data_IF_269954846690
#
_entry.id   IF_269954846690
#
_cell.length_a   1.000
_cell.length_b   1.000
_cell.length_c   1.000
_cell.angle_alpha   90.00
_cell.angle_beta   90.00
_cell.angle_gamma   90.00
#
_symmetry.space_group_name_H-M   'P 1'
#
loop_
_entity.id
_entity.type
_entity.pdbx_description
1 polymer ?
#
# COMPACT_ATOMS: atom_id res chain seq x y z
N UNK A 1 -33.06 -5.62 5.10
CA UNK A 1 -31.53 -5.73 4.16
C UNK A 1 -30.89 -4.66 3.17
N UNK A 2 -30.65 -3.53 3.61
CA UNK A 2 -30.14 -2.67 2.51
C UNK A 2 -29.29 -2.98 1.76
N UNK A 3 -29.67 -2.56 0.26
CA UNK A 3 -28.92 -2.76 -0.90
C UNK A 3 -28.26 -1.82 -1.34
N UNK A 4 -27.15 -1.47 -1.89
CA UNK A 4 -25.92 -1.01 -2.41
C UNK A 4 -25.82 -1.44 -3.77
N UNK A 5 -25.25 -0.13 -4.49
CA UNK A 5 -25.43 -0.33 -6.00
C UNK A 5 -24.11 -0.83 -5.95
N UNK A 6 -22.99 -0.35 -5.51
CA UNK A 6 -21.65 -0.44 -5.34
C UNK A 6 -21.25 -0.89 -4.03
N UNK A 7 -20.27 -1.87 -3.90
CA UNK A 7 -19.55 -1.74 -2.25
C UNK A 7 -18.17 -2.22 -3.22
N UNK A 8 -17.07 -1.32 -2.47
CA UNK A 8 -15.66 -0.82 -2.41
C UNK A 8 -15.43 -1.29 -1.00
N UNK A 9 -14.09 -2.06 -1.43
CA UNK A 9 -13.46 -2.85 -0.18
C UNK A 9 -11.73 -2.29 -0.20
N UNK A 10 -11.81 -1.35 1.29
CA UNK A 10 -10.50 -0.24 0.71
C UNK A 10 -11.09 1.38 0.67
N UNK A 11 -10.70 2.09 1.84
CA UNK A 11 -10.98 3.56 1.13
C UNK A 11 -9.25 4.20 0.83
N UNK A 12 -8.27 3.26 0.62
CA UNK A 12 -7.52 4.10 -0.12
C UNK A 12 -7.59 4.61 -1.23
N UNK A 13 -6.02 5.41 -1.82
CA UNK A 13 -5.83 6.01 -3.01
C UNK A 13 -6.45 5.76 -4.13
N UNK A 14 -6.75 4.21 -4.40
CA UNK A 14 -7.51 3.87 -5.09
C UNK A 14 -9.52 3.54 -4.84
N UNK A 15 -9.42 3.39 -3.98
CA UNK A 15 -11.06 3.29 -3.50
C UNK A 15 -11.66 4.44 -3.24
N UNK A 16 -11.30 5.14 -2.58
CA UNK A 16 -12.15 6.89 -2.47
C UNK A 16 -11.90 7.78 -3.60
N UNK A 17 -11.44 7.79 -4.48
CA UNK A 17 -11.53 7.98 -5.27
C UNK A 17 -12.65 8.05 -6.36
N UNK A 18 -12.67 6.65 -6.74
CA UNK A 18 -14.34 6.18 -7.11
C UNK A 18 -15.49 5.77 -6.41
N UNK A 19 -15.35 5.99 -5.49
CA UNK A 19 -16.30 6.15 -4.39
C UNK A 19 -17.03 7.82 -4.91
N UNK A 20 -16.43 8.76 -4.37
CA UNK A 20 -16.49 9.87 -4.58
C UNK A 20 -17.21 10.17 -6.30
N UNK A 21 -16.79 9.75 -6.92
CA UNK A 21 -17.25 9.72 -8.54
C UNK A 21 -18.53 9.15 -8.80
N UNK A 22 -18.50 7.36 -7.93
CA UNK A 22 -19.91 6.81 -8.62
C UNK A 22 -21.08 7.39 -7.35
N UNK A 23 -20.92 7.83 -6.15
CA UNK A 23 -21.86 8.67 -5.46
C UNK A 23 -22.35 10.15 -6.18
N UNK A 24 -21.13 11.08 -6.56
CA UNK A 24 -21.79 12.10 -6.61
C UNK A 24 -22.70 11.63 -8.38
N UNK A 25 -22.85 10.80 -8.79
CA UNK A 25 -23.03 10.42 -10.00
C UNK A 25 -24.68 9.62 -9.62
N UNK A 26 -24.85 9.64 -8.07
CA UNK A 26 -26.10 9.26 -8.17
C UNK A 26 -26.27 7.78 -7.12
N UNK A 27 -25.17 7.47 -7.29
CA UNK A 27 -25.05 5.36 -7.40
C UNK A 27 -25.40 5.62 -5.48
N UNK A 28 -25.41 4.30 -4.72
CA UNK A 28 -25.46 4.00 -3.26
C UNK A 28 -23.94 3.57 -3.22
N UNK A 29 -23.30 3.41 -2.30
CA UNK A 29 -22.21 3.44 -2.73
C UNK A 29 -21.97 2.85 -1.04
N UNK A 30 -21.63 1.15 -0.74
CA UNK A 30 -20.84 1.20 0.65
C UNK A 30 -19.32 1.31 0.19
N UNK A 31 -18.43 1.77 1.35
CA UNK A 31 -16.89 1.83 1.52
C UNK A 31 -16.70 0.96 2.58
N UNK A 32 -16.13 -0.59 2.52
CA UNK A 32 -15.80 -0.93 3.67
C UNK A 32 -14.09 -0.60 3.99
N UNK A 33 -13.60 -0.49 4.93
CA UNK A 33 -12.11 0.20 5.52
C UNK A 33 -12.68 -0.86 6.56
N UNK A 34 -11.05 -1.61 6.88
CA UNK A 34 -10.81 -2.02 7.89
C UNK A 34 -10.13 -1.41 9.08
N UNK A 35 -9.44 -0.39 8.75
CA UNK A 35 -8.84 0.46 9.79
C UNK A 35 -9.69 1.38 10.34
N UNK A 36 -9.57 2.17 11.11
CA UNK A 36 -10.20 3.24 11.73
C UNK A 36 -10.11 4.61 11.07
N UNK A 37 -11.07 5.55 11.16
CA UNK A 37 -10.75 7.14 10.97
C UNK A 37 -10.29 7.73 11.91
N UNK A 38 -8.91 8.27 11.80
CA UNK A 38 -8.31 9.25 11.80
C UNK A 38 -9.02 11.04 11.89
N UNK A 39 -8.86 10.86 12.85
CA UNK A 39 -9.45 12.78 13.42
C UNK A 39 -8.44 14.17 13.65
N UNK A 40 -8.60 14.84 12.48
CA UNK A 40 -7.17 16.32 13.20
C UNK A 40 -7.58 16.19 14.61
N UNK A 41 -6.75 17.37 15.12
CA UNK A 41 -7.32 18.28 16.76
C UNK A 41 -8.90 19.06 16.62
N UNK A 42 -9.25 19.69 15.16
CA UNK A 42 -10.66 20.26 15.23
C UNK A 42 -11.31 19.30 15.09
N UNK A 43 -11.22 17.95 14.00
CA UNK A 43 -12.52 17.49 13.92
C UNK A 43 -12.73 16.40 15.30
N UNK A 44 -11.80 15.83 16.39
CA UNK A 44 -11.67 15.42 17.83
C UNK A 44 -12.89 16.09 18.18
N UNK A 45 -14.04 15.52 19.17
CA UNK A 45 -15.03 15.96 20.24
C UNK A 45 -14.01 16.50 21.09
N UNK A 46 -12.60 15.56 21.88
CA UNK A 46 -12.19 16.09 22.89
C UNK A 46 -11.05 17.37 22.67
N UNK A 47 -10.98 17.76 21.70
CA UNK A 47 -9.56 18.91 20.88
C UNK A 47 -8.25 18.01 21.00
N UNK A 48 -8.60 17.31 20.80
CA UNK A 48 -6.94 16.03 20.44
C UNK A 48 -6.49 15.32 19.04
N UNK A 49 -5.80 15.41 18.37
CA UNK A 49 -5.31 14.88 17.62
C UNK A 49 -5.40 13.47 17.67
N UNK A 50 -6.00 12.53 16.26
CA UNK A 50 -5.88 11.08 16.36
C UNK A 50 -4.41 10.45 16.11
N UNK A 51 -3.52 11.35 14.70
CA UNK A 51 -2.24 11.65 14.56
C UNK A 51 -1.49 11.70 15.99
N UNK A 52 -1.29 10.30 16.69
CA UNK A 52 -0.80 10.79 18.34
C UNK A 52 0.94 10.55 18.01
N UNK A 53 1.16 10.48 17.39
CA UNK A 53 2.78 10.19 17.58
C UNK A 53 3.62 10.43 16.29
N UNK A 54 4.29 11.27 16.52
CA UNK A 54 5.72 12.24 15.68
C UNK A 54 6.67 10.88 15.53
N UNK A 55 7.65 11.01 14.75
CA UNK A 55 8.64 10.42 14.57
C UNK A 55 9.61 9.90 15.61
N UNK A 56 9.89 10.34 16.86
CA UNK A 56 9.97 10.16 18.30
C UNK A 56 9.19 9.39 18.78
N UNK A 57 8.41 9.48 18.46
CA UNK A 57 7.42 7.98 19.67
C UNK A 57 7.73 6.64 18.79
N UNK A 58 7.63 6.73 17.25
CA UNK A 58 7.20 5.69 16.20
C UNK A 58 8.41 5.03 16.57
N UNK A 59 9.96 5.51 17.06
CA UNK A 59 11.25 4.91 17.65
C UNK A 59 10.93 4.12 19.17
N UNK A 60 9.24 4.25 19.72
CA UNK A 60 9.38 3.73 21.12
C UNK A 60 9.24 2.29 21.46
N UNK A 61 8.84 2.13 22.08
CA UNK A 61 9.01 0.93 22.85
C UNK A 61 8.84 -0.54 21.95
N UNK A 62 9.87 -1.56 22.16
CA UNK A 62 10.11 -2.34 21.85
C UNK A 62 8.51 -3.50 21.60
N UNK A 63 8.55 -4.12 20.14
CA UNK A 63 7.31 -4.95 20.35
C UNK A 63 8.11 -6.45 19.86
N UNK A 64 7.31 -7.60 20.28
CA UNK A 64 7.74 -8.71 20.36
C UNK A 64 7.26 -9.78 19.76
N UNK A 65 7.45 -10.35 18.59
CA UNK A 65 6.89 -11.29 17.50
C UNK A 65 6.47 -12.73 18.47
N UNK A 66 5.13 -12.76 18.59
CA UNK A 66 4.87 -14.66 18.92
C UNK A 66 4.40 -15.13 18.44
N UNK A 67 4.28 -15.12 16.82
CA UNK A 67 4.23 -16.10 15.64
C UNK A 67 4.59 -17.39 15.96
N UNK A 68 4.02 -18.33 15.91
CA UNK A 68 4.52 -19.63 15.72
C UNK A 68 5.11 -20.15 14.37
N UNK A 69 5.86 -20.77 14.06
CA UNK A 69 6.59 -21.68 12.69
C UNK A 69 7.88 -20.64 12.04
N UNK A 70 7.63 -19.06 12.61
CA UNK A 70 8.28 -18.50 11.84
C UNK A 70 10.02 -18.21 12.29
N UNK A 71 10.83 -17.89 11.78
CA UNK A 71 12.19 -17.97 11.81
C UNK A 71 12.66 -16.96 13.07
N UNK A 72 12.11 -15.92 12.82
CA UNK A 72 12.61 -14.74 14.00
C UNK A 72 11.18 -14.42 14.81
N UNK A 73 10.67 -15.64 15.47
CA UNK A 73 9.86 -15.46 16.91
C UNK A 73 11.04 -15.22 17.78
N UNK A 74 9.97 -14.00 18.69
CA UNK A 74 10.69 -13.72 19.80
C UNK A 74 11.74 -12.40 19.86
N UNK A 75 12.00 -12.18 18.72
CA UNK A 75 13.17 -10.90 18.61
C UNK A 75 12.14 -9.46 18.23
N UNK A 76 13.12 -8.73 18.29
CA UNK A 76 12.36 -7.16 18.78
C UNK A 76 12.24 -6.53 18.03
N UNK A 77 11.30 -5.68 17.05
CA UNK A 77 10.94 -4.96 16.10
C UNK A 77 10.60 -3.43 16.93
N UNK A 78 10.63 -2.38 15.81
CA UNK A 78 10.23 -0.71 15.85
C UNK A 78 9.09 -0.69 14.18
N UNK A 79 7.71 -0.31 14.63
CA UNK A 79 6.70 0.26 13.46
C UNK A 79 6.28 1.79 13.77
N UNK A 80 5.36 1.53 12.31
CA UNK A 80 4.91 2.84 12.13
C UNK A 80 3.64 3.37 12.39
N UNK A 81 2.61 3.97 12.19
CA UNK A 81 1.63 4.24 13.32
C UNK A 81 0.08 3.77 12.89
N UNK A 82 0.08 2.92 11.29
CA UNK A 82 -0.54 2.25 10.66
C UNK A 82 -0.70 1.21 10.45
N UNK A 83 0.86 0.56 10.54
CA UNK A 83 1.24 -1.10 10.30
C UNK A 83 0.23 -1.80 11.31
N UNK A 84 -0.46 -3.20 10.51
CA UNK A 84 -1.08 -4.19 11.14
C UNK A 84 -0.24 -4.86 12.34
N UNK A 85 -0.58 -5.47 13.51
CA UNK A 85 0.05 -5.87 14.35
C UNK A 85 0.40 -7.18 13.35
N UNK A 86 2.11 -7.79 13.32
CA UNK A 86 2.31 -8.82 12.49
C UNK A 86 2.03 -10.32 13.52
N UNK A 87 1.49 -10.45 14.49
CA UNK A 87 0.40 -11.57 15.44
C UNK A 87 -0.77 -11.79 14.61
N UNK A 88 -1.61 -10.64 14.11
CA UNK A 88 -2.53 -10.72 13.72
C UNK A 88 -2.68 -10.63 11.90
N UNK A 89 -1.72 -10.14 11.45
CA UNK A 89 -1.57 -10.35 9.68
C UNK A 89 -0.12 -10.14 9.56
N UNK A 90 0.54 -11.44 9.04
CA UNK A 90 2.25 -11.25 9.04
C UNK A 90 2.35 -11.19 7.73
N UNK A 91 3.17 -10.12 7.00
CA UNK A 91 3.74 -10.34 5.79
C UNK A 91 5.26 -11.22 5.98
N UNK A 92 5.06 -12.62 5.55
CA UNK A 92 5.89 -13.55 4.94
C UNK A 92 6.54 -13.30 3.41
N UNK A 93 8.33 -13.48 4.13
CA UNK A 93 8.97 -13.86 2.51
C UNK A 93 9.66 -15.03 3.29
N UNK A 94 10.28 -15.75 2.30
CA UNK A 94 10.95 -17.00 2.50
C UNK A 94 12.44 -16.36 2.11
N UNK A 95 13.48 -16.81 3.20
CA UNK A 95 14.57 -16.10 3.20
C UNK A 95 15.68 -17.24 2.59
N UNK A 96 16.86 -16.71 2.27
CA UNK A 96 17.85 -17.51 1.00
C UNK A 96 17.87 -18.58 1.85
N UNK A 97 17.71 -19.02 3.28
CA UNK A 97 17.78 -20.41 3.43
C UNK A 97 16.42 -21.31 3.56
N UNK A 98 15.80 -20.65 2.88
CA UNK A 98 14.36 -21.42 2.50
C UNK A 98 13.32 -21.24 3.68
N UNK A 99 13.78 -20.76 4.45
CA UNK A 99 12.88 -20.29 6.38
C UNK A 99 12.26 -19.25 5.83
N UNK A 100 10.97 -19.43 6.19
CA UNK A 100 10.06 -18.45 6.46
C UNK A 100 10.13 -17.41 7.60
N UNK A 101 9.91 -15.91 7.09
CA UNK A 101 10.12 -14.59 8.51
C UNK A 101 9.37 -14.03 8.01
N UNK A 102 8.91 -13.56 9.46
CA UNK A 102 7.94 -12.29 9.72
C UNK A 102 8.72 -10.90 8.95
N UNK A 103 8.20 -10.26 8.49
CA UNK A 103 8.80 -8.72 8.39
C UNK A 103 7.58 -7.85 7.90
N UNK A 104 8.39 -6.30 8.42
CA UNK A 104 7.32 -5.40 8.17
C UNK A 104 7.58 -4.57 7.29
N UNK A 105 8.50 -4.84 6.07
CA UNK A 105 8.74 -4.42 5.04
C UNK A 105 7.60 -4.68 4.08
N UNK A 106 7.33 -3.53 3.11
CA UNK A 106 6.13 -3.51 2.42
C UNK A 106 4.69 -3.30 2.84
N UNK A 107 4.75 -2.86 4.19
CA UNK A 107 2.82 -2.53 4.25
C UNK A 107 2.49 -1.49 3.87
N UNK A 108 0.99 -1.55 4.39
CA UNK A 108 0.26 -0.93 3.44
C UNK A 108 -0.95 -0.57 4.70
N UNK A 109 -0.55 1.09 4.54
CA UNK A 109 -1.80 1.24 5.94
C UNK A 109 -3.05 0.86 5.97
N UNK A 110 -3.48 1.05 7.13
CA UNK A 110 -4.85 0.11 7.67
C UNK A 110 -5.30 1.45 8.54
N UNK A 111 -6.29 2.00 7.67
CA UNK A 111 -6.90 3.72 8.41
C UNK A 111 -8.01 3.77 6.88
N UNK A 112 -8.68 4.70 7.51
CA UNK A 112 -9.88 5.22 5.91
C UNK A 112 -8.87 6.55 5.75
N UNK A 113 -8.45 6.33 4.21
CA UNK A 113 -7.53 6.96 3.34
C UNK A 113 -6.66 6.21 3.26
N UNK A 114 -6.51 5.03 3.74
CA UNK A 114 -5.09 3.93 3.71
C UNK A 114 -3.62 4.72 3.11
N UNK A 115 -2.91 4.29 2.43
CA UNK A 115 -1.56 4.68 2.34
C UNK A 115 -0.99 6.25 2.27
N UNK A 116 -2.30 6.93 1.68
CA UNK A 116 -2.11 8.31 1.59
C UNK A 116 -1.61 8.68 3.09
N UNK A 117 -2.27 8.58 3.91
CA UNK A 117 -2.32 8.99 5.52
C UNK A 117 -0.67 8.93 5.61
N UNK A 118 0.02 8.31 5.48
CA UNK A 118 1.33 7.77 6.04
C UNK A 118 2.72 7.74 4.65
N UNK A 119 1.97 8.56 3.28
CA UNK A 119 3.18 8.48 2.12
C UNK A 119 3.60 9.72 2.76
N UNK A 120 5.37 9.76 2.02
CA UNK A 120 5.60 10.70 1.68
C UNK A 120 5.43 12.06 0.88
N UNK A 121 3.90 12.46 0.46
CA UNK A 121 3.35 12.47 -0.57
C UNK A 121 4.01 13.35 -1.61
N UNK A 122 5.43 12.33 -2.01
CA UNK A 122 6.18 12.29 -3.03
C UNK A 122 4.92 11.95 -4.67
N UNK A 123 4.77 13.07 -5.60
CA UNK A 123 3.47 12.63 -6.09
C UNK A 123 4.32 12.51 -8.06
N UNK A 124 4.56 11.44 -8.42
CA UNK A 124 5.40 11.45 -9.82
C UNK A 124 4.34 10.74 -10.99
N UNK A 125 4.20 11.37 -11.98
CA UNK A 125 3.88 10.81 -13.46
C UNK A 125 5.47 9.77 -13.35
N UNK A 126 4.69 9.11 -14.08
CA UNK A 126 5.43 8.11 -14.94
C UNK A 126 5.80 8.84 -16.47
N UNK A 127 6.93 8.09 -17.04
CA UNK A 127 7.14 8.62 -18.54
C UNK A 127 6.85 7.63 -19.67
N UNK A 128 6.52 7.93 -20.79
CA UNK A 128 6.42 7.38 -21.88
C UNK A 128 7.13 6.39 -21.83
N UNK A 129 8.35 6.32 -21.64
CA UNK A 129 8.81 4.85 -21.21
C UNK A 129 8.05 4.13 -20.69
N UNK A 130 8.25 4.57 -19.50
CA UNK A 130 7.30 3.39 -18.04
C UNK A 130 6.37 2.63 -18.97
N UNK A 131 5.24 3.25 -19.60
CA UNK A 131 4.28 2.61 -21.08
C UNK A 131 5.08 1.73 -21.81
N UNK A 132 5.84 1.85 -22.34
CA UNK A 132 6.70 0.99 -23.33
C UNK A 132 7.82 0.27 -23.33
N UNK A 133 7.78 -0.52 -21.73
CA UNK A 133 9.30 -1.13 -21.34
C UNK A 133 9.29 -2.45 -22.15
N UNK A 134 8.10 -3.33 -22.84
CA UNK A 134 8.70 -4.14 -23.17
C UNK A 134 9.06 -4.27 -24.54
N UNK A 135 8.82 -3.49 -25.42
CA UNK A 135 9.05 -3.06 -26.94
C UNK A 135 10.32 -2.09 -26.55
N UNK A 136 10.79 -1.19 -25.68
CA UNK A 136 12.29 -0.81 -25.43
C UNK A 136 13.37 -2.01 -24.95
N UNK A 137 13.28 -2.93 -24.02
CA UNK A 137 13.80 -3.56 -24.17
C UNK A 137 14.07 -5.22 -24.88
N UNK A 138 12.97 -5.63 -25.99
CA UNK A 138 12.92 -6.65 -26.61
C UNK A 138 14.28 -6.80 -27.38
N UNK A 139 14.81 -6.01 -28.00
CA UNK A 139 16.16 -6.10 -29.20
C UNK A 139 17.54 -5.92 -28.11
N UNK A 140 18.10 -5.34 -26.45
CA UNK A 140 18.34 -5.33 -25.90
C UNK A 140 19.16 -6.55 -25.29
N UNK A 141 20.39 -6.58 -25.49
CA UNK A 141 21.54 -7.33 -25.30
C UNK A 141 22.82 -6.83 -23.99
N UNK A 142 22.54 -5.48 -23.58
CA UNK A 142 23.31 -4.24 -22.77
C UNK A 142 23.01 -4.50 -21.64
N UNK A 143 21.92 -5.45 -20.93
CA UNK A 143 21.49 -5.10 -19.86
C UNK A 143 21.90 -6.19 -18.99
N UNK A 144 22.45 -4.93 -17.68
CA UNK A 144 23.34 -5.20 -16.93
C UNK A 144 22.64 -5.94 -15.44
N UNK A 145 23.15 -6.75 -14.69
CA UNK A 145 22.45 -7.62 -13.89
C UNK A 145 21.04 -8.34 -14.21
N UNK A 146 21.33 -8.83 -15.08
CA UNK A 146 20.22 -9.36 -15.37
C UNK A 146 20.67 -11.07 -16.29
N UNK A 147 21.15 -11.71 -14.93
CA UNK A 147 21.49 -13.05 -15.20
C UNK A 147 20.35 -14.28 -15.81
N UNK A 148 18.87 -14.09 -15.62
CA UNK A 148 17.97 -14.87 -15.66
C UNK A 148 17.07 -14.40 -16.68
N UNK A 149 17.15 -13.28 -17.25
CA UNK A 149 17.14 -13.08 -18.53
C UNK A 149 15.28 -12.14 -18.09
N UNK A 150 15.17 -12.09 -16.72
CA UNK A 150 13.68 -11.61 -16.23
C UNK A 150 13.19 -10.16 -16.92
N UNK A 151 14.34 -9.30 -17.16
CA UNK A 151 13.67 -8.38 -18.26
C UNK A 151 13.12 -8.64 -19.11
N UNK A 152 13.59 -9.14 -20.32
CA UNK A 152 13.01 -9.95 -21.49
C UNK A 152 11.77 -10.94 -21.42
N UNK A 153 11.41 -11.07 -19.77
CA UNK A 153 10.51 -12.37 -19.86
C UNK A 153 9.78 -11.38 -19.49
N UNK A 154 9.69 -10.84 -18.17
CA UNK A 154 8.69 -9.77 -17.51
C UNK A 154 8.14 -8.64 -18.13
N UNK A 155 9.43 -7.94 -18.66
CA UNK A 155 8.83 -6.47 -19.24
C UNK A 155 7.62 -6.68 -20.13
N UNK A 156 6.56 -5.54 -20.34
CA UNK A 156 5.37 -5.08 -20.78
C UNK A 156 5.29 -3.72 -21.47
N UNK A 157 4.29 -3.81 -22.36
CA UNK A 157 4.17 -2.65 -22.83
C UNK A 157 2.73 -2.81 -22.10
N UNK A 158 2.35 -1.35 -21.18
CA UNK A 158 0.54 -0.77 -20.93
C UNK A 158 0.04 -0.72 -21.65
N UNK A 159 -1.25 -1.19 -21.84
CA UNK A 159 -2.09 -0.90 -23.54
C UNK A 159 -2.18 0.26 -23.07
N UNK A 160 -2.24 1.46 -22.70
CA UNK A 160 -1.95 2.73 -22.81
C UNK A 160 -1.15 3.90 -23.16
N UNK A 161 -0.82 4.77 -23.69
CA UNK A 161 -0.33 5.81 -24.01
C UNK A 161 0.31 7.23 -23.07
N UNK A 162 0.73 8.09 -23.71
CA UNK A 162 0.90 9.50 -23.03
C UNK A 162 -0.64 10.09 -23.60
N UNK A 163 -0.59 9.55 -24.76
CA UNK A 163 -1.82 10.31 -26.04
C UNK A 163 -3.27 10.14 -25.92
N UNK A 164 -3.44 8.71 -25.13
CA UNK A 164 -4.41 8.53 -24.68
C UNK A 164 -4.84 9.58 -23.87
N UNK A 165 -5.99 10.07 -23.84
CA UNK A 165 -6.45 10.95 -22.59
C UNK A 165 -6.49 10.76 -21.14
N UNK A 166 -6.05 11.64 -20.30
CA UNK A 166 -6.35 11.07 -18.77
C UNK A 166 -7.81 11.87 -19.01
N UNK A 167 -8.61 10.83 -18.24
CA UNK A 167 -9.98 11.07 -18.10
C UNK A 167 -10.20 11.91 -16.91
N UNK A 168 -11.48 13.18 -17.42
CA UNK A 168 -11.52 14.35 -16.70
C UNK A 168 -11.61 14.11 -15.09
#
# INVERSE_FOLDING_TARGET
MERFDVVIIGSGAGGAPIAARLARAGHSVLVLEKGPLLRTQEEHPLGVSDFKRDELFATGAEKRLTLSGVANRFDSFYGSHVEPDLNDEPHIYEGADGLDRATIEGYTAQVVGGGTQLYGAVSLRFSELDLRLGSFNAGRNDIVGDPNGDVRREARDRPIDYTTPEPP
#
